data_IF_441496407277
#
_entry.id   IF_441496407277
#
_cell.length_a   1.000
_cell.length_b   1.000
_cell.length_c   1.000
_cell.angle_alpha   90.00
_cell.angle_beta   90.00
_cell.angle_gamma   90.00
#
_symmetry.space_group_name_H-M   'P 1'
#
loop_
_entity.id
_entity.type
_entity.pdbx_description
1 polymer ?
#
# COMPACT_ATOMS: atom_id res chain seq x y z
N UNK A 1 22.27 -29.04 2.40
CA UNK A 1 22.48 -29.50 4.43
C UNK A 1 24.00 -28.77 5.05
N UNK A 2 23.73 -27.13 5.59
CA UNK A 2 24.36 -26.27 6.23
C UNK A 2 24.62 -26.60 7.87
N UNK A 3 25.40 -26.82 8.02
CA UNK A 3 25.59 -27.24 9.57
C UNK A 3 25.46 -25.73 10.41
N UNK A 4 24.13 -25.75 11.36
CA UNK A 4 24.56 -24.77 12.96
C UNK A 4 25.39 -25.27 13.88
N UNK A 5 26.31 -24.09 13.98
CA UNK A 5 27.24 -24.40 15.13
C UNK A 5 26.45 -23.40 16.26
N UNK A 6 26.61 -24.51 17.51
CA UNK A 6 25.50 -24.13 18.72
C UNK A 6 26.61 -23.93 20.03
N UNK A 7 26.74 -22.28 20.49
CA UNK A 7 28.24 -22.01 21.43
C UNK A 7 26.96 -22.02 22.16
N UNK A 8 27.74 -22.77 23.12
CA UNK A 8 27.33 -23.22 24.65
C UNK A 8 27.86 -22.00 25.44
N UNK A 9 27.50 -21.24 25.64
CA UNK A 9 28.16 -20.61 26.83
C UNK A 9 27.85 -20.86 28.93
N UNK A 10 28.75 -21.43 29.43
CA UNK A 10 28.40 -21.90 30.50
C UNK A 10 28.42 -21.37 31.90
N UNK A 11 27.35 -20.99 32.43
CA UNK A 11 26.47 -20.59 33.70
C UNK A 11 27.80 -20.74 34.68
N UNK A 12 27.90 -19.66 35.46
CA UNK A 12 28.64 -20.07 36.95
C UNK A 12 27.40 -20.08 38.22
N UNK A 13 27.17 -21.35 38.44
CA UNK A 13 26.83 -21.34 40.19
C UNK A 13 25.59 -19.95 40.77
N UNK A 14 24.27 -20.83 40.83
CA UNK A 14 24.04 -20.77 42.72
C UNK A 14 22.17 -21.56 42.62
N UNK A 15 22.15 -22.17 43.84
CA UNK A 15 20.67 -23.10 43.74
C UNK A 15 19.74 -22.04 44.40
N UNK A 16 18.80 -22.22 43.36
CA UNK A 16 17.27 -21.60 43.94
C UNK A 16 16.60 -22.64 42.98
N UNK A 17 16.09 -23.56 43.70
CA UNK A 17 14.49 -24.18 42.79
C UNK A 17 13.60 -23.28 42.58
N UNK A 18 13.67 -23.25 41.39
CA UNK A 18 12.20 -22.45 40.84
C UNK A 18 12.48 -23.06 39.55
N UNK A 19 11.18 -24.08 39.24
CA UNK A 19 10.82 -24.58 37.66
C UNK A 19 11.08 -23.80 36.77
N UNK A 20 12.12 -23.83 35.99
CA UNK A 20 11.94 -22.78 34.70
C UNK A 20 10.52 -22.78 34.02
N UNK A 21 9.68 -21.82 34.60
CA UNK A 21 8.62 -21.96 33.39
C UNK A 21 9.78 -21.61 31.86
N UNK A 22 10.04 -22.56 30.95
CA UNK A 22 10.70 -22.48 29.93
C UNK A 22 9.51 -21.48 29.21
N UNK A 23 9.52 -20.25 28.83
CA UNK A 23 8.44 -19.46 27.87
C UNK A 23 8.95 -19.63 26.98
N UNK A 24 8.68 -20.62 25.73
CA UNK A 24 9.18 -20.37 24.42
C UNK A 24 8.50 -19.09 24.06
N UNK A 25 9.18 -18.40 23.70
CA UNK A 25 9.66 -17.34 22.55
C UNK A 25 9.30 -17.66 21.57
N UNK A 26 8.18 -18.35 21.09
CA UNK A 26 8.11 -18.70 19.54
C UNK A 26 7.92 -17.26 19.02
N UNK A 27 9.71 -16.33 18.77
CA UNK A 27 9.73 -15.36 17.54
C UNK A 27 8.05 -15.91 16.83
N UNK A 28 7.47 -14.57 16.24
CA UNK A 28 6.26 -14.96 14.81
C UNK A 28 6.93 -15.51 13.81
N UNK A 29 6.58 -16.55 13.66
CA UNK A 29 7.29 -17.47 12.27
C UNK A 29 6.60 -16.11 11.49
N UNK A 30 7.36 -15.94 10.53
CA UNK A 30 6.76 -14.62 9.53
C UNK A 30 6.60 -15.61 8.61
N UNK A 31 5.29 -15.96 8.70
CA UNK A 31 4.32 -17.17 7.59
C UNK A 31 4.03 -15.90 6.53
N UNK A 32 5.12 -15.70 5.77
CA UNK A 32 5.04 -15.40 4.27
C UNK A 32 3.92 -15.98 4.19
N UNK A 33 2.64 -16.10 4.24
CA UNK A 33 1.64 -16.52 3.03
C UNK A 33 1.05 -15.90 2.31
N UNK A 34 2.61 -16.14 0.92
CA UNK A 34 2.18 -16.30 -0.24
C UNK A 34 1.20 -17.25 -1.08
N UNK A 35 0.48 -17.29 -0.79
CA UNK A 35 0.03 -18.73 -1.75
C UNK A 35 0.38 -18.24 -3.07
N UNK A 36 1.44 -18.92 -3.33
CA UNK A 36 1.71 -19.56 -4.83
C UNK A 36 0.67 -20.03 -5.91
N UNK A 37 -0.73 -19.83 -5.13
CA UNK A 37 -1.92 -20.14 -5.95
C UNK A 37 -1.81 -19.43 -6.95
N UNK A 38 -1.89 -19.88 -8.12
CA UNK A 38 -2.79 -19.62 -9.36
C UNK A 38 -4.14 -19.85 -8.74
N UNK A 39 -5.11 -18.74 -9.10
CA UNK A 39 -6.13 -18.78 -8.73
C UNK A 39 -6.94 -19.39 -7.91
N UNK A 40 -7.54 -19.63 -6.88
CA UNK A 40 -8.74 -20.62 -6.66
C UNK A 40 -10.01 -20.01 -7.70
N UNK A 41 -9.88 -21.05 -8.42
CA UNK A 41 -11.00 -20.83 -9.48
C UNK A 41 -12.00 -21.19 -8.61
N UNK A 42 -12.63 -20.00 -8.44
CA UNK A 42 -14.22 -19.90 -7.88
C UNK A 42 -15.38 -20.48 -8.74
N UNK A 43 -14.83 -20.97 -10.28
CA UNK A 43 -15.81 -20.88 -11.26
C UNK A 43 -15.79 -19.21 -12.21
N UNK A 44 -15.20 -18.56 -11.87
CA UNK A 44 -15.29 -17.80 -12.26
C UNK A 44 -13.99 -16.61 -12.63
N UNK A 45 -13.76 -16.64 -13.82
CA UNK A 45 -12.23 -16.44 -14.68
C UNK A 45 -11.98 -14.69 -14.88
N UNK A 46 -13.39 -14.25 -14.24
CA UNK A 46 -13.24 -12.45 -14.19
C UNK A 46 -12.50 -11.75 -13.27
N UNK A 47 -12.39 -12.36 -11.77
CA UNK A 47 -11.80 -11.97 -11.13
C UNK A 47 -10.74 -12.10 -10.29
N UNK A 48 -9.56 -11.51 -10.16
CA UNK A 48 -8.91 -11.86 -9.93
C UNK A 48 -8.14 -11.06 -8.53
N UNK A 49 -8.17 -12.16 -7.26
CA UNK A 49 -7.52 -11.43 -5.93
C UNK A 49 -6.28 -11.77 -5.26
N UNK A 50 -5.84 -11.15 -4.21
CA UNK A 50 -4.98 -11.54 -4.00
C UNK A 50 -4.54 -10.59 -2.68
N UNK A 51 -4.12 -10.88 -1.24
CA UNK A 51 -3.86 -10.29 -0.17
C UNK A 51 -2.19 -10.59 -0.27
N UNK A 52 -1.83 -8.76 0.28
CA UNK A 52 -0.76 -8.58 1.09
C UNK A 52 -0.85 -7.82 2.66
N UNK A 53 -0.40 -8.77 3.55
CA UNK A 53 0.24 -8.34 5.21
C UNK A 53 1.10 -8.25 5.43
N UNK A 54 1.66 -7.69 6.96
CA UNK A 54 2.88 -7.99 7.27
C UNK A 54 2.57 -7.08 8.87
N UNK A 55 4.06 -6.53 9.35
CA UNK A 55 4.12 -5.69 10.85
C UNK A 55 3.14 -4.82 10.41
N UNK A 56 2.50 -4.71 11.21
CA UNK A 56 1.71 -3.12 11.03
C UNK A 56 0.59 -2.71 9.76
N UNK A 57 0.59 -3.64 8.78
CA UNK A 57 -0.31 -3.47 7.51
C UNK A 57 -0.96 -4.34 7.12
N UNK A 58 -2.02 -4.51 6.00
CA UNK A 58 -2.89 -5.51 5.51
C UNK A 58 -3.57 -4.71 4.20
N UNK A 59 -3.49 -4.96 2.98
CA UNK A 59 -4.36 -4.77 1.41
C UNK A 59 -4.54 -5.80 1.00
N UNK A 60 -5.99 -6.01 0.72
CA UNK A 60 -6.56 -7.00 -0.23
C UNK A 60 -6.90 -6.29 -1.48
N UNK A 61 -6.56 -7.18 -2.83
CA UNK A 61 -6.64 -6.05 -3.76
C UNK A 61 -7.66 -7.24 -4.56
N UNK A 62 -8.54 -6.60 -5.35
CA UNK A 62 -8.97 -7.47 -6.61
C UNK A 62 -9.19 -6.47 -7.82
N UNK A 63 -9.49 -7.32 -8.73
CA UNK A 63 -8.88 -6.74 -10.12
C UNK A 63 -10.64 -7.59 -10.62
N UNK A 64 -11.45 -6.90 -11.38
CA UNK A 64 -12.57 -7.34 -11.92
C UNK A 64 -11.95 -7.06 -13.96
N UNK A 65 -12.15 -8.35 -14.54
CA UNK A 65 -11.62 -7.99 -16.08
C UNK A 65 -12.61 -7.38 -17.29
N UNK A 66 -13.85 -7.44 -16.65
CA UNK A 66 -14.93 -6.85 -17.23
C UNK A 66 -15.07 -5.73 -17.19
N UNK A 67 -15.23 -5.29 -15.90
CA UNK A 67 -14.98 -3.65 -15.67
C UNK A 67 -13.93 -2.91 -15.59
N UNK A 68 -12.73 -3.50 -16.01
CA UNK A 68 -11.66 -2.83 -15.61
C UNK A 68 -10.91 -1.95 -14.32
N UNK A 69 -11.68 -2.91 -13.38
CA UNK A 69 -11.46 -1.98 -12.18
C UNK A 69 -11.13 -3.25 -11.14
N UNK A 70 -9.55 -2.28 -10.80
CA UNK A 70 -8.84 -2.32 -9.28
C UNK A 70 -9.48 -1.79 -8.22
N UNK A 71 -9.90 -2.25 -7.14
CA UNK A 71 -10.51 -2.21 -5.68
C UNK A 71 -9.12 -2.41 -5.23
N UNK A 72 -9.00 -1.24 -4.02
CA UNK A 72 -7.55 -1.94 -2.85
C UNK A 72 -8.19 -1.56 -2.17
N UNK A 73 -8.42 -2.02 -0.75
CA UNK A 73 -8.74 -1.95 0.06
C UNK A 73 -7.44 -2.61 1.30
N UNK A 74 -7.41 -1.91 2.42
CA UNK A 74 -6.42 -1.85 3.74
C UNK A 74 -5.82 -0.56 4.57
N UNK A 75 -5.00 -0.86 5.41
CA UNK A 75 -4.54 -0.02 6.26
C UNK A 75 -3.05 -0.55 6.28
N UNK A 76 -2.67 1.05 7.32
CA UNK A 76 -0.77 0.70 7.59
C UNK A 76 0.24 1.29 6.65
N UNK A 77 1.17 1.20 7.02
CA UNK A 77 2.48 1.88 6.24
C UNK A 77 3.11 0.66 5.56
N UNK A 78 3.22 0.48 3.94
CA UNK A 78 4.07 -0.49 3.61
C UNK A 78 5.44 -0.45 3.58
N UNK A 79 5.84 -1.30 4.44
CA UNK A 79 7.10 -1.28 5.14
C UNK A 79 8.32 -1.08 3.83
N UNK A 80 8.49 -0.90 2.64
CA UNK A 80 9.24 -0.51 2.03
C UNK A 80 9.48 0.19 1.09
N UNK A 81 8.34 1.65 1.41
CA UNK A 81 8.44 2.97 1.27
C UNK A 81 7.25 3.35 -0.31
N UNK A 82 6.42 3.88 -0.50
CA UNK A 82 5.48 4.41 -1.02
C UNK A 82 5.65 4.62 -2.39
N UNK A 83 5.23 3.78 -3.41
CA UNK A 83 4.85 3.83 -4.62
C UNK A 83 4.65 2.44 -4.91
N UNK A 84 2.54 2.11 -4.09
CA UNK A 84 2.03 0.83 -4.21
C UNK A 84 1.88 -0.09 -5.26
N UNK A 85 2.29 -0.10 -6.26
CA UNK A 85 2.71 -0.55 -7.56
C UNK A 85 3.70 -0.27 -8.60
N UNK A 86 4.90 -0.76 -7.91
CA UNK A 86 6.34 -0.22 -8.60
C UNK A 86 7.38 -1.23 -8.17
N UNK A 87 7.39 -2.04 -7.27
CA UNK A 87 8.35 -2.73 -6.30
C UNK A 87 9.05 -3.84 -7.38
N UNK A 88 9.81 -3.88 -7.96
CA UNK A 88 9.95 -4.64 -9.22
C UNK A 88 10.93 -5.93 -9.04
N UNK A 89 10.71 -6.46 -8.10
CA UNK A 89 10.51 -7.88 -7.64
C UNK A 89 9.91 -8.88 -8.07
N UNK A 90 9.62 -8.68 -9.09
CA UNK A 90 8.22 -9.70 -10.27
C UNK A 90 7.59 -10.30 -9.72
N UNK A 91 7.00 -10.36 -8.25
CA UNK A 91 5.69 -10.45 -8.32
C UNK A 91 4.72 -9.72 -8.35
N UNK A 92 4.57 -8.55 -8.56
CA UNK A 92 3.85 -7.39 -9.08
C UNK A 92 2.47 -7.59 -10.19
N UNK A 93 1.63 -8.51 -9.97
CA UNK A 93 0.83 -8.63 -11.07
C UNK A 93 0.13 -7.27 -11.31
N UNK A 94 -0.48 -6.31 -10.69
CA UNK A 94 -0.79 -5.10 -10.96
C UNK A 94 0.00 -4.21 -11.62
N UNK A 95 1.37 -4.14 -11.78
CA UNK A 95 2.61 -4.02 -12.39
C UNK A 95 2.48 -3.93 -13.35
N UNK A 96 2.47 -5.56 -13.76
CA UNK A 96 1.84 -6.46 -15.53
C UNK A 96 1.17 -5.98 -15.81
N UNK A 97 -0.24 -5.54 -15.40
CA UNK A 97 -1.52 -5.25 -15.74
C UNK A 97 -1.87 -3.95 -15.30
N UNK A 98 -0.94 -2.83 -15.47
CA UNK A 98 -1.27 -1.70 -14.73
C UNK A 98 -1.93 -0.64 -15.95
N UNK A 99 -1.51 -0.99 -17.27
CA UNK A 99 -2.30 -0.87 -19.00
C UNK A 99 -3.61 -1.16 -18.96
N UNK A 100 -3.94 -2.08 -18.21
CA UNK A 100 -5.64 -3.10 -18.43
C UNK A 100 -6.26 -2.56 -17.15
N UNK A 101 -6.03 -1.44 -16.17
CA UNK A 101 -6.76 -0.71 -15.71
C UNK A 101 -7.20 0.42 -15.68
N UNK A 102 -8.53 0.73 -16.33
CA UNK A 102 -9.13 2.19 -16.55
C UNK A 102 -10.26 2.70 -15.09
N UNK A 103 -10.16 1.62 -14.03
CA UNK A 103 -10.94 2.43 -13.07
C UNK A 103 -10.39 1.89 -11.51
N UNK A 104 -9.81 2.77 -10.67
CA UNK A 104 -9.51 2.74 -9.29
C UNK A 104 -10.51 2.84 -8.17
N UNK A 105 -10.71 1.70 -6.92
CA UNK A 105 -11.27 1.74 -5.88
C UNK A 105 -10.30 1.90 -4.88
N UNK A 106 -9.84 2.93 -3.86
CA UNK A 106 -8.78 2.89 -2.83
C UNK A 106 -9.48 3.49 -1.71
N UNK A 107 -9.45 2.52 -0.65
CA UNK A 107 -9.75 2.71 0.65
C UNK A 107 -8.68 2.17 1.26
N UNK A 108 -8.18 3.18 2.42
CA UNK A 108 -6.93 2.74 3.34
C UNK A 108 -7.33 3.75 4.62
N UNK A 109 -6.96 3.49 5.65
CA UNK A 109 -6.48 3.91 7.12
C UNK A 109 -5.52 3.86 7.17
N UNK A 110 -4.42 4.57 8.09
CA UNK A 110 -3.46 4.74 8.79
C UNK A 110 -2.19 4.57 8.33
N UNK A 111 -2.25 5.29 6.89
CA UNK A 111 -1.50 5.55 6.00
C UNK A 111 -1.21 6.62 6.31
N UNK A 112 0.44 6.89 6.14
CA UNK A 112 1.19 8.30 7.09
C UNK A 112 2.20 8.71 5.59
N UNK A 113 2.43 7.91 4.55
CA UNK A 113 3.30 8.16 3.68
C UNK A 113 1.80 7.70 2.16
N UNK A 114 1.50 8.56 1.08
CA UNK A 114 0.86 8.64 0.21
C UNK A 114 1.69 9.19 -1.40
N UNK A 115 2.92 9.31 -1.11
CA UNK A 115 3.59 9.55 -1.98
C UNK A 115 3.55 8.44 -2.96
N UNK A 116 3.77 8.94 -4.49
CA UNK A 116 3.33 7.80 -5.58
C UNK A 116 2.16 7.04 -5.96
N UNK A 117 1.39 7.03 -4.82
CA UNK A 117 0.27 5.99 -4.57
C UNK A 117 -0.25 5.38 -5.69
N UNK A 118 -0.60 6.81 -6.59
CA UNK A 118 -1.65 6.31 -8.07
C UNK A 118 -0.40 7.27 -9.02
N UNK A 119 1.01 6.80 -9.04
CA UNK A 119 1.90 7.25 -10.18
C UNK A 119 1.83 6.60 -11.40
N UNK A 120 1.51 7.30 -12.57
CA UNK A 120 2.09 6.42 -13.77
C UNK A 120 0.82 5.47 -14.41
N UNK A 121 -0.55 5.70 -13.78
CA UNK A 121 -1.50 5.17 -13.75
C UNK A 121 -2.14 6.00 -15.06
N UNK A 122 -1.53 5.75 -16.48
CA UNK A 122 -1.52 6.57 -17.89
C UNK A 122 -3.13 6.30 -17.92
N UNK A 123 -3.73 4.94 -18.17
CA UNK A 123 -4.74 4.24 -18.86
C UNK A 123 -6.09 4.37 -17.79
N UNK A 124 -5.76 4.94 -16.75
CA UNK A 124 -7.09 5.05 -15.61
C UNK A 124 -7.81 6.55 -15.95
N UNK A 125 -8.92 6.35 -16.13
CA UNK A 125 -10.38 6.87 -16.73
C UNK A 125 -10.44 7.98 -14.94
N UNK A 126 -10.75 7.21 -14.40
CA UNK A 126 -11.35 7.37 -12.49
C UNK A 126 -10.92 7.13 -11.38
N UNK A 127 -10.34 7.92 -10.81
CA UNK A 127 -9.59 6.99 -9.24
C UNK A 127 -11.13 7.14 -8.20
N UNK A 128 -11.81 6.38 -7.49
CA UNK A 128 -12.37 6.87 -6.39
C UNK A 128 -11.54 6.79 -5.22
N UNK A 129 -11.32 7.78 -4.15
CA UNK A 129 -10.54 7.62 -3.05
C UNK A 129 -11.47 8.20 -1.68
N UNK A 130 -12.91 7.95 -2.03
CA UNK A 130 -13.94 8.01 -1.25
C UNK A 130 -14.09 7.65 -0.17
N UNK A 131 -12.79 6.57 -0.30
CA UNK A 131 -12.86 5.84 0.89
C UNK A 131 -11.60 5.68 1.88
N UNK A 132 -10.53 6.81 1.49
CA UNK A 132 -9.16 6.68 1.53
C UNK A 132 -9.11 7.85 2.92
N UNK A 133 -8.83 7.32 4.27
CA UNK A 133 -8.57 8.31 5.46
C UNK A 133 -7.45 8.91 5.48
N UNK A 134 -7.14 10.05 5.07
CA UNK A 134 -5.76 10.63 5.08
C UNK A 134 -5.27 11.56 6.15
N UNK A 135 -6.15 11.12 7.33
CA UNK A 135 -5.84 12.19 8.86
C UNK A 135 -4.51 11.90 9.02
N UNK A 136 -3.46 10.87 8.61
CA UNK A 136 -2.65 10.82 9.42
C UNK A 136 -1.47 10.95 8.26
N UNK A 137 -1.30 10.74 6.92
CA UNK A 137 -0.85 11.22 5.86
C UNK A 137 -0.04 12.61 6.23
N UNK A 138 1.41 12.59 5.85
CA UNK A 138 2.67 13.75 5.81
C UNK A 138 3.29 13.91 4.98
N UNK A 139 2.57 12.89 3.87
CA UNK A 139 3.41 12.96 2.47
C UNK A 139 2.56 12.76 1.38
N UNK A 140 2.42 13.49 0.44
CA UNK A 140 1.10 13.60 -0.38
C UNK A 140 2.24 13.95 -2.37
N UNK A 141 3.48 13.70 -2.57
CA UNK A 141 4.50 14.09 -3.33
C UNK A 141 3.90 12.85 -4.63
N UNK A 142 3.82 13.52 -5.68
CA UNK A 142 3.28 12.72 -6.90
C UNK A 142 2.78 11.82 -6.83
N UNK A 143 1.49 11.93 -6.22
CA UNK A 143 0.70 10.90 -5.75
C UNK A 143 -0.02 10.83 -6.75
N UNK A 144 -0.70 11.39 -7.91
CA UNK A 144 -1.44 11.36 -8.80
C UNK A 144 -0.58 11.72 -10.45
N UNK A 145 0.77 11.97 -10.10
CA UNK A 145 1.24 12.49 -11.05
C UNK A 145 1.47 11.32 -12.45
N UNK A 146 1.56 11.87 -13.85
CA UNK A 146 1.47 10.91 -14.70
C UNK A 146 0.20 10.61 -15.24
N UNK A 147 -1.08 10.83 -14.28
CA UNK A 147 -2.10 10.10 -14.50
C UNK A 147 -2.93 10.73 -15.74
N UNK A 148 -2.30 10.75 -17.05
CA UNK A 148 -2.60 11.21 -18.30
C UNK A 148 -4.21 11.24 -18.50
N UNK A 149 -4.73 10.00 -18.31
CA UNK A 149 -6.69 10.01 -18.67
C UNK A 149 -7.63 10.29 -18.09
N UNK A 150 -6.96 10.71 -16.23
CA UNK A 150 -8.17 11.41 -15.25
C UNK A 150 -8.86 12.66 -15.68
N UNK A 151 -9.77 12.32 -15.92
CA UNK A 151 -10.61 13.58 -16.54
C UNK A 151 -11.67 14.52 -15.20
N UNK A 152 -11.50 13.27 -13.77
CA UNK A 152 -11.87 14.27 -12.77
C UNK A 152 -12.04 13.75 -11.72
N UNK A 153 -11.51 13.89 -11.02
CA UNK A 153 -10.62 13.53 -9.43
C UNK A 153 -11.29 14.45 -8.18
N UNK A 154 -12.30 13.86 -7.51
CA UNK A 154 -12.58 14.20 -5.86
C UNK A 154 -11.46 14.12 -5.15
N UNK A 155 -11.17 14.94 -4.55
CA UNK A 155 -10.20 15.36 -3.77
C UNK A 155 -10.67 15.90 -2.09
N UNK A 156 -12.23 16.14 -2.30
CA UNK A 156 -12.56 17.04 -0.95
C UNK A 156 -12.48 16.19 0.18
N UNK A 157 -12.25 15.14 0.75
CA UNK A 157 -11.93 14.51 1.55
C UNK A 157 -10.65 14.64 1.81
N UNK A 158 -10.24 14.78 1.75
CA UNK A 158 -8.37 14.81 2.07
C UNK A 158 -8.32 15.97 3.06
N UNK A 159 -7.90 15.32 4.14
CA UNK A 159 -7.33 16.10 5.04
C UNK A 159 -5.55 15.85 4.95
N UNK A 160 -5.31 17.13 4.76
CA UNK A 160 -4.41 17.93 4.16
C UNK A 160 -3.56 18.35 5.60
N UNK A 161 -3.91 18.72 7.14
CA UNK A 161 -3.38 19.50 7.80
C UNK A 161 -2.19 19.17 8.31
N UNK A 162 -1.71 17.54 8.05
CA UNK A 162 -0.31 17.19 8.35
C UNK A 162 0.18 16.71 7.27
N UNK A 163 0.16 17.31 6.14
CA UNK A 163 1.01 17.26 4.73
C UNK A 163 1.88 18.17 5.18
N UNK A 164 3.13 17.81 4.79
CA UNK A 164 4.52 18.64 4.43
C UNK A 164 4.66 18.59 2.70
N UNK A 165 4.44 17.73 2.41
CA UNK A 165 4.94 17.52 0.70
C UNK A 165 3.55 17.16 0.34
N UNK A 166 3.91 17.94 -1.29
CA UNK A 166 2.81 18.04 -2.24
C UNK A 166 3.22 17.90 -3.47
N UNK A 167 4.49 17.94 -3.24
CA UNK A 167 5.31 18.75 -4.91
C UNK A 167 4.89 17.51 -5.78
N UNK A 168 4.66 17.88 -7.17
CA UNK A 168 4.47 17.27 -8.33
C UNK A 168 2.91 16.56 -8.18
N UNK A 169 2.11 16.45 -7.09
CA UNK A 169 1.31 15.75 -6.96
C UNK A 169 0.52 15.16 -8.23
N UNK A 170 0.20 16.37 -9.07
CA UNK A 170 -0.99 16.31 -9.68
C UNK A 170 -0.45 16.85 -11.70
N UNK A 171 1.41 16.33 -11.37
CA UNK A 171 2.48 17.07 -12.30
C UNK A 171 1.88 16.03 -13.38
N UNK A 172 1.47 16.20 -14.81
CA UNK A 172 1.63 15.82 -15.97
C UNK A 172 -0.17 14.96 -16.18
N UNK A 173 -1.04 15.19 -15.57
CA UNK A 173 -2.54 15.45 -15.57
C UNK A 173 -3.31 15.84 -16.32
N UNK A 174 -2.93 15.41 -17.29
CA UNK A 174 -3.01 16.33 -18.79
C UNK A 174 -4.62 16.30 -19.01
N UNK A 175 -5.49 15.10 -18.66
CA UNK A 175 -6.82 15.27 -18.96
C UNK A 175 -7.58 15.68 -17.94
N UNK A 176 -7.13 16.41 -16.71
CA UNK A 176 -7.80 16.59 -16.03
C UNK A 176 -8.29 18.42 -15.70
N UNK A 177 -9.24 18.52 -16.45
CA UNK A 177 -9.98 19.77 -16.90
C UNK A 177 -10.31 20.78 -15.37
N UNK A 178 -10.72 20.21 -14.74
CA UNK A 178 -10.62 20.90 -13.01
C UNK A 178 -10.52 20.06 -12.38
N UNK A 179 -10.26 20.86 -11.21
CA UNK A 179 -9.64 19.93 -9.68
C UNK A 179 -10.01 21.58 -8.95
N UNK A 180 -11.12 20.91 -7.57
CA UNK A 180 -11.30 21.58 -6.21
C UNK A 180 -10.14 21.36 -5.56
N UNK A 181 -9.38 22.41 -5.03
CA UNK A 181 -8.29 21.92 -3.75
C UNK A 181 -9.05 23.04 -3.01
N UNK A 182 -9.89 23.69 -2.48
CA UNK A 182 -10.08 24.85 -1.44
C UNK A 182 -10.45 24.16 -0.45
N UNK A 183 -10.87 22.89 -0.09
CA UNK A 183 -10.25 22.30 1.11
C UNK A 183 -8.47 22.10 1.76
N UNK A 184 -7.87 22.27 0.74
CA UNK A 184 -6.24 22.05 0.99
C UNK A 184 -6.17 22.92 2.46
N UNK A 185 -5.34 22.05 3.05
CA UNK A 185 -5.06 23.31 4.34
C UNK A 185 -2.77 23.00 3.70
N UNK A 186 -2.29 23.94 3.49
CA UNK A 186 -1.49 24.27 3.32
C UNK A 186 -0.23 24.79 4.34
N UNK A 187 -0.71 24.98 5.39
CA UNK A 187 0.12 25.50 6.22
C UNK A 187 1.01 24.69 7.14
N UNK A 188 1.04 23.69 6.67
CA UNK A 188 2.07 22.67 7.38
C UNK A 188 3.12 22.01 6.07
N UNK A 189 2.61 22.56 4.99
CA UNK A 189 3.46 22.64 3.80
C UNK A 189 4.58 23.10 3.55
N UNK A 190 5.79 22.45 3.88
CA UNK A 190 7.60 23.80 3.87
C UNK A 190 7.61 23.17 2.65
N UNK A 191 7.26 24.15 1.43
CA UNK A 191 7.72 24.26 0.65
C UNK A 191 8.94 25.26 0.07
N UNK A 192 9.83 25.82 -0.43
CA UNK A 192 10.38 26.53 -1.21
C UNK A 192 11.30 25.36 -2.45
#
# INVERSE_FOLDING_TARGET
MKKANLLIGILCTSLAVVQPTITVFAEPEEIIELSDSEPDNDGNDNIYTFTVSGSGYKYDYSFDHSSKTLTVDGYGDYEYGWGTFNNGDGRDWIAKNKDSIEKIVFRSTGMTDASNLFKNYRKVKEIDVSGFDTSKVTDMSSMFRLCTSVTSLDVSGFDTSRVSDMSCMFNECNALTSLDVSKFNTSYVYTM
#
